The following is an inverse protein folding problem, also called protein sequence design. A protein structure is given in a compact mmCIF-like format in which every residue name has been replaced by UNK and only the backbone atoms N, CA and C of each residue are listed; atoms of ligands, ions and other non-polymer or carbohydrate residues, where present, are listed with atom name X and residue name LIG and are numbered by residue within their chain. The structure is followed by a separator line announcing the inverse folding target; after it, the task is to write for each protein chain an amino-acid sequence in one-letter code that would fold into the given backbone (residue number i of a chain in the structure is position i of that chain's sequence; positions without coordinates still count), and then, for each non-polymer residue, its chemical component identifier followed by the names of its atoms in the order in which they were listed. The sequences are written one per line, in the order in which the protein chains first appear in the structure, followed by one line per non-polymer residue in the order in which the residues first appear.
data_IF_794595259326
#
_entry.id   IF_794595259326
#
_cell.length_a   1.000
_cell.length_b   1.000
_cell.length_c   1.000
_cell.angle_alpha   90.00
_cell.angle_beta   90.00
_cell.angle_gamma   90.00
#
_symmetry.space_group_name_H-M   'P 1'
#
loop_
_entity.id
_entity.type
_entity.pdbx_description
1 polymer ?
#
# COMPACT_ATOMS: atom_id res chain seq x y z
N UNK A 1 -32.32 7.58 13.37
CA UNK A 1 -31.29 8.14 12.53
C UNK A 1 -31.08 9.46 12.44
N UNK A 2 -32.07 10.15 13.11
CA UNK A 2 -31.74 11.79 12.86
C UNK A 2 -30.98 12.26 14.08
N UNK A 3 -30.57 11.25 15.08
CA UNK A 3 -29.26 12.26 16.03
C UNK A 3 -27.99 12.33 15.13
N UNK A 4 -27.44 10.66 14.76
CA UNK A 4 -26.50 10.44 14.15
C UNK A 4 -26.34 11.47 12.55
N UNK A 5 -27.50 11.76 11.68
CA UNK A 5 -27.00 12.80 10.54
C UNK A 5 -26.88 14.08 11.59
N UNK A 6 -27.49 14.84 12.75
CA UNK A 6 -27.66 15.99 12.87
C UNK A 6 -25.95 16.77 13.21
N UNK A 7 -25.56 15.12 14.07
CA UNK A 7 -24.19 15.65 14.52
C UNK A 7 -22.48 14.82 13.41
N UNK A 8 -22.71 14.75 12.55
CA UNK A 8 -21.73 14.35 11.85
C UNK A 8 -22.35 14.72 10.29
N UNK A 9 -21.16 15.08 9.57
CA UNK A 9 -21.34 15.68 8.09
C UNK A 9 -21.75 14.03 6.91
N UNK A 10 -20.76 13.04 7.58
CA UNK A 10 -21.60 11.61 6.83
C UNK A 10 -21.00 10.76 7.62
N UNK A 11 -22.07 9.53 7.81
CA UNK A 11 -22.33 8.33 7.96
C UNK A 11 -22.81 7.34 7.01
N UNK A 12 -21.30 6.21 7.06
CA UNK A 12 -21.87 5.16 5.68
C UNK A 12 -21.32 3.89 6.28
N UNK A 13 -21.50 3.06 5.84
CA UNK A 13 -21.53 1.57 5.97
C UNK A 13 -20.27 1.53 4.36
N UNK A 14 -19.09 0.79 4.37
CA UNK A 14 -18.51 0.65 3.55
C UNK A 14 -17.76 -0.70 3.87
N UNK A 15 -17.55 -1.20 2.83
CA UNK A 15 -16.63 -2.36 2.19
C UNK A 15 -15.60 -1.70 1.80
N UNK A 16 -14.00 -1.60 2.40
CA UNK A 16 -13.07 -0.16 1.72
C UNK A 16 -12.17 -1.27 1.07
N UNK A 17 -12.52 -2.82 0.93
CA UNK A 17 -11.80 -3.75 -0.12
C UNK A 17 -12.45 -4.24 -1.71
N UNK A 18 -13.53 -3.80 -1.66
CA UNK A 18 -14.53 -3.56 -3.00
C UNK A 18 -14.37 -2.25 -3.10
N UNK A 19 -14.13 -0.99 -2.26
CA UNK A 19 -14.39 0.34 -2.99
C UNK A 19 -15.70 0.77 -2.90
N UNK A 20 -16.42 0.11 -2.24
CA UNK A 20 -17.99 0.63 -2.19
C UNK A 20 -18.47 0.39 -1.33
N UNK A 21 -19.60 1.43 -0.88
CA UNK A 21 -20.38 1.91 -0.42
C UNK A 21 -21.61 1.62 -0.25
N UNK A 22 -22.39 0.89 1.33
CA UNK A 22 -23.66 0.57 1.28
C UNK A 22 -24.34 1.58 2.16
N UNK A 23 -25.61 1.97 1.41
CA UNK A 23 -26.07 2.46 1.73
C UNK A 23 -27.21 2.27 3.14
N UNK A 24 -27.86 2.82 4.60
CA UNK A 24 -28.34 2.51 4.88
C UNK A 24 -29.80 3.23 4.66
N UNK A 25 -30.42 2.92 4.23
CA UNK A 25 -32.01 3.62 3.95
C UNK A 25 -32.63 2.97 4.91
N UNK A 26 -33.51 3.76 5.40
CA UNK A 26 -34.66 3.26 6.57
C UNK A 26 -34.81 1.88 6.33
N UNK A 27 -34.54 1.00 7.53
CA UNK A 27 -35.24 -0.33 7.46
C UNK A 27 -35.14 -1.25 6.08
N UNK A 28 -34.67 -0.83 5.54
CA UNK A 28 -34.71 -1.89 4.11
C UNK A 28 -33.19 -1.74 3.55
N UNK A 29 -32.57 -2.78 3.69
CA UNK A 29 -31.33 -3.25 2.90
C UNK A 29 -31.66 -3.26 1.39
N UNK A 30 -32.19 -2.80 0.80
CA UNK A 30 -32.27 -3.19 -0.80
C UNK A 30 -30.43 -3.36 -1.19
N UNK A 31 -30.59 -4.38 -1.61
CA UNK A 31 -29.30 -5.06 -2.38
C UNK A 31 -28.76 -4.53 -3.44
N UNK A 32 -29.16 -3.28 -3.18
CA UNK A 32 -28.90 -2.38 -4.85
C UNK A 32 -27.48 -2.14 -4.52
N UNK A 33 -25.97 -2.69 -4.99
CA UNK A 33 -24.91 -2.34 -5.00
C UNK A 33 -25.04 -0.79 -5.08
N UNK A 34 -25.13 0.06 -4.69
CA UNK A 34 -24.48 1.50 -5.06
C UNK A 34 -22.95 1.44 -5.61
N UNK A 35 -23.48 1.52 -6.92
CA UNK A 35 -21.99 1.91 -7.65
C UNK A 35 -20.99 2.85 -7.59
N UNK A 36 -21.68 3.68 -6.30
CA UNK A 36 -20.50 4.74 -5.71
C UNK A 36 -19.39 4.43 -5.02
N UNK A 37 -18.33 4.73 -5.35
CA UNK A 37 -17.07 4.31 -4.50
C UNK A 37 -16.73 5.13 -2.80
N UNK A 38 -16.19 3.95 -2.68
CA UNK A 38 -16.64 5.29 -1.10
C UNK A 38 -15.29 6.02 -1.06
N UNK A 39 -14.22 6.21 -1.87
CA UNK A 39 -13.78 7.66 -2.48
C UNK A 39 -14.32 8.65 -3.27
N UNK A 40 -15.32 8.69 -3.60
CA UNK A 40 -15.92 9.62 -4.28
C UNK A 40 -16.50 10.75 -3.40
N UNK A 41 -16.53 10.31 -2.19
CA UNK A 41 -17.16 11.78 -1.01
C UNK A 41 -15.89 12.26 -0.86
N UNK A 42 -14.62 11.66 -1.20
CA UNK A 42 -13.21 12.73 -1.53
C UNK A 42 -13.12 13.40 -2.34
N UNK A 43 -13.97 13.42 -3.42
CA UNK A 43 -13.38 14.07 -5.10
C UNK A 43 -12.10 12.88 -5.43
N UNK A 44 -11.58 12.11 -4.75
CA UNK A 44 -10.85 11.53 -5.14
C UNK A 44 -10.81 10.31 -6.62
N UNK A 45 -10.34 10.41 -7.33
CA UNK A 45 -10.20 9.24 -8.81
C UNK A 45 -9.72 7.80 -8.35
N UNK A 46 -9.27 7.44 -7.13
CA UNK A 46 -8.77 6.46 -6.75
C UNK A 46 -8.99 6.06 -5.01
N UNK A 47 -8.56 5.13 -4.55
CA UNK A 47 -8.76 4.81 -3.13
C UNK A 47 -8.21 5.44 -2.08
N UNK A 48 -8.01 5.93 -1.20
CA UNK A 48 -7.31 6.64 -0.38
C UNK A 48 -6.14 6.13 0.26
N UNK A 49 -5.04 6.92 -0.20
CA UNK A 49 -3.71 6.53 0.31
C UNK A 49 -3.38 6.01 1.75
N UNK A 50 -4.00 6.41 3.05
CA UNK A 50 -4.14 6.15 3.92
C UNK A 50 -5.72 5.78 4.57
N UNK A 51 -5.83 4.53 4.29
CA UNK A 51 -7.31 4.44 4.28
C UNK A 51 -7.88 3.54 5.76
N UNK A 52 -8.44 4.42 6.68
CA UNK A 52 -8.67 3.66 8.00
C UNK A 52 -9.90 2.54 8.00
N UNK A 53 -10.57 3.00 7.23
CA UNK A 53 -11.74 1.41 7.03
C UNK A 53 -11.08 0.20 6.71
N UNK A 54 -9.98 0.32 5.47
CA UNK A 54 -9.47 -1.14 5.49
C UNK A 54 -8.40 -1.21 6.70
N UNK A 55 -8.37 -0.33 7.37
CA UNK A 55 -6.91 -0.84 8.32
C UNK A 55 -7.90 -1.12 9.53
N UNK A 56 -8.86 -0.50 9.57
CA UNK A 56 -10.10 -0.95 11.04
C UNK A 56 -10.43 -2.40 10.22
N UNK A 57 -10.89 -2.83 8.88
CA UNK A 57 -10.79 -4.14 8.99
C UNK A 57 -10.22 -5.29 9.19
N UNK A 58 -8.51 -5.08 9.03
CA UNK A 58 -7.36 -5.60 9.25
C UNK A 58 -7.31 -6.14 11.03
N UNK A 59 -7.36 -5.27 11.21
CA UNK A 59 -7.09 -4.44 12.83
C UNK A 59 -8.42 -5.28 14.06
N UNK A 60 -9.34 -5.07 13.45
CA UNK A 60 -10.35 -5.62 13.86
C UNK A 60 -10.87 -4.61 14.72
N UNK A 61 -10.11 -3.30 14.70
CA UNK A 61 -10.15 -2.51 15.88
C UNK A 61 -10.73 -0.80 15.28
N UNK A 62 -11.17 -0.29 16.23
CA UNK A 62 -12.06 1.44 15.51
C UNK A 62 -10.12 2.27 15.30
N UNK A 63 -10.22 2.67 14.14
CA UNK A 63 -9.38 3.36 13.50
C UNK A 63 -10.05 5.17 13.24
N UNK A 64 -8.90 6.02 13.35
CA UNK A 64 -9.36 7.50 13.46
C UNK A 64 -7.38 8.46 12.28
N UNK A 65 -8.25 9.06 11.73
CA UNK A 65 -7.36 10.35 11.33
C UNK A 65 -8.24 11.21 11.22
N UNK A 66 -7.12 12.51 10.42
CA UNK A 66 -7.52 14.00 10.31
C UNK A 66 -7.41 13.30 8.59
N UNK A 67 -7.88 14.04 8.03
CA UNK A 67 -7.78 13.96 6.31
C UNK A 67 -8.20 15.70 5.98
N UNK A 68 -7.64 16.19 4.78
CA UNK A 68 -7.85 17.35 4.23
C UNK A 68 -8.48 17.59 2.89
N UNK A 69 -9.46 17.91 3.00
CA UNK A 69 -9.50 17.69 1.28
C UNK A 69 -10.23 19.33 1.09
N UNK A 70 -9.86 19.42 0.42
CA UNK A 70 -10.46 21.96 -0.41
C UNK A 70 -10.16 22.18 0.99
N UNK A 71 -9.18 22.51 1.51
CA UNK A 71 -8.15 22.88 2.61
C UNK A 71 -9.24 22.91 4.00
N UNK A 72 -10.29 21.93 4.28
CA UNK A 72 -11.01 21.37 5.34
C UNK A 72 -10.37 20.07 5.99
N UNK A 73 -10.07 20.07 7.49
CA UNK A 73 -9.64 19.43 8.03
C UNK A 73 -11.00 18.60 8.48
N UNK A 74 -10.95 17.41 8.23
CA UNK A 74 -12.20 16.36 8.24
C UNK A 74 -11.21 15.17 9.59
N UNK A 75 -11.96 14.83 10.36
CA UNK A 75 -11.87 13.90 11.36
C UNK A 75 -12.92 12.65 10.77
N UNK A 76 -12.48 11.41 10.41
CA UNK A 76 -12.50 10.15 9.58
C UNK A 76 -12.44 9.36 11.05
N UNK A 77 -13.36 8.48 11.24
CA UNK A 77 -13.67 7.54 11.88
C UNK A 77 -14.05 6.35 11.74
N UNK A 78 -13.47 5.17 11.84
CA UNK A 78 -13.45 3.78 10.99
C UNK A 78 -13.95 2.58 12.08
N UNK A 79 -15.19 2.37 12.36
CA UNK A 79 -15.39 1.02 13.06
C UNK A 79 -15.89 0.09 12.38
N UNK A 80 -15.15 -1.08 13.11
CA UNK A 80 -15.66 -2.71 12.08
C UNK A 80 -16.82 -2.83 12.68
N UNK A 81 -17.57 -3.37 11.57
CA UNK A 81 -19.44 -3.83 12.06
C UNK A 81 -19.36 -5.11 11.35
N UNK A 82 -20.33 -5.96 11.68
CA UNK A 82 -20.77 -6.85 10.78
C UNK A 82 -22.50 -6.56 10.96
N UNK A 83 -22.84 -6.78 9.64
CA UNK A 83 -24.03 -6.48 9.52
C UNK A 83 -24.46 -7.32 8.20
N UNK A 84 -25.09 -8.41 8.31
CA UNK A 84 -26.19 -9.13 7.89
C UNK A 84 -25.09 -11.07 7.43
N UNK A 85 -24.02 -10.88 8.32
CA UNK A 85 -22.97 -11.60 8.28
C UNK A 85 -21.69 -11.43 7.42
N UNK A 86 -21.91 -10.07 7.06
CA UNK A 86 -20.78 -9.51 6.24
C UNK A 86 -19.95 -8.53 7.14
N UNK A 87 -18.74 -8.21 7.09
CA UNK A 87 -17.52 -7.90 7.69
C UNK A 87 -17.73 -6.09 6.77
N UNK A 88 -17.90 -5.39 7.21
CA UNK A 88 -17.86 -3.89 6.68
C UNK A 88 -17.44 -3.17 7.86
N UNK A 89 -17.18 -1.73 7.58
CA UNK A 89 -17.34 -0.75 8.27
C UNK A 89 -18.29 0.55 8.47
N UNK A 90 -18.58 0.38 9.51
CA UNK A 90 -19.32 2.27 10.00
C UNK A 90 -18.29 3.32 9.92
N UNK A 91 -18.06 4.12 8.50
CA UNK A 91 -17.49 5.39 8.46
C UNK A 91 -18.09 6.42 9.22
N UNK A 92 -17.74 7.31 9.95
CA UNK A 92 -18.20 8.69 10.09
C UNK A 92 -17.33 9.30 9.81
N UNK A 93 -17.52 10.58 9.03
CA UNK A 93 -17.22 11.78 8.84
C UNK A 93 -17.66 13.03 9.66
N UNK A 94 -16.39 13.83 10.02
CA UNK A 94 -16.86 15.07 10.91
C UNK A 94 -16.00 16.03 10.64
N UNK A 95 -16.30 17.06 9.95
CA UNK A 95 -15.60 18.65 10.01
C UNK A 95 -14.87 18.65 11.12
N UNK A 96 -13.81 19.11 10.94
CA UNK A 96 -12.82 19.69 12.36
C UNK A 96 -12.94 20.80 12.13
N UNK A 97 -14.04 21.41 12.82
CA UNK A 97 -14.41 22.76 12.49
C UNK A 97 -13.08 23.78 13.67
N UNK A 98 -11.93 23.79 13.39
CA UNK A 98 -11.12 24.56 14.49
C UNK A 98 -12.04 25.86 14.58
N UNK A 99 -12.71 26.03 15.71
CA UNK A 99 -13.01 27.53 16.19
C UNK A 99 -11.60 27.85 16.35
N UNK A 100 -10.92 28.70 15.87
CA UNK A 100 -9.78 29.07 16.44
C UNK A 100 -10.28 30.66 15.78
N UNK A 101 -11.07 30.94 17.10
CA UNK A 101 -11.47 32.47 16.90
C UNK A 101 -10.91 33.45 17.59
N UNK A 102 -9.96 34.49 16.59
CA UNK A 102 -9.53 35.36 17.49
C UNK A 102 -7.28 35.58 16.93
N UNK A 103 -6.88 34.58 17.14
CA UNK A 103 -5.12 34.70 17.39
C UNK A 103 -4.64 34.07 15.64
N UNK A 104 -5.24 33.26 14.46
CA UNK A 104 -4.39 32.56 13.65
C UNK A 104 -4.77 33.55 12.26
N UNK A 105 -3.03 33.68 11.96
CA UNK A 105 -2.71 33.98 10.89
C UNK A 105 -3.28 32.88 9.77
N UNK A 106 -3.96 33.03 8.47
CA UNK A 106 -4.06 32.18 7.59
C UNK A 106 -2.96 31.25 7.16
N UNK A 107 -1.45 31.49 7.59
CA UNK A 107 -0.35 30.80 7.85
C UNK A 107 -0.54 29.46 8.74
N UNK A 108 -0.97 29.71 10.13
CA UNK A 108 -1.01 28.46 11.01
C UNK A 108 -1.85 27.54 10.27
N UNK A 109 -3.27 27.78 9.65
CA UNK A 109 -3.59 27.03 9.19
C UNK A 109 -3.03 26.21 8.26
N UNK A 110 -2.46 26.82 7.09
CA UNK A 110 -1.44 26.06 6.51
C UNK A 110 -0.76 25.31 6.74
N UNK A 111 0.11 25.59 8.16
CA UNK A 111 1.24 24.71 8.52
C UNK A 111 0.50 23.78 9.33
N UNK A 112 -1.03 23.78 9.75
CA UNK A 112 -1.31 22.47 10.39
C UNK A 112 -1.97 22.02 8.99
N UNK A 113 -2.73 21.79 8.31
CA UNK A 113 -3.09 21.39 6.73
C UNK A 113 -1.43 20.59 6.33
N UNK A 114 -0.47 21.41 5.90
CA UNK A 114 0.91 20.54 5.76
C UNK A 114 1.17 19.39 6.86
N UNK A 115 1.02 19.51 8.31
CA UNK A 115 1.26 18.39 9.12
C UNK A 115 0.86 17.45 8.94
N UNK A 116 -0.65 18.00 8.27
CA UNK A 116 -1.31 16.64 8.29
C UNK A 116 -1.14 15.86 7.10
N UNK A 117 -0.70 16.66 6.30
CA UNK A 117 -0.72 15.56 4.58
C UNK A 117 0.58 15.05 5.21
N UNK A 118 1.17 15.73 5.63
CA UNK A 118 3.24 14.80 5.97
C UNK A 118 2.74 14.17 6.51
N UNK A 119 2.08 14.26 7.99
CA UNK A 119 1.71 12.59 8.82
C UNK A 119 1.38 11.49 8.42
N UNK A 120 0.56 11.63 7.78
CA UNK A 120 -0.49 10.82 6.92
C UNK A 120 0.47 10.15 5.60
N UNK A 121 1.07 10.15 5.05
CA UNK A 121 2.39 10.16 3.80
C UNK A 121 3.66 9.19 4.68
N UNK A 122 4.15 9.97 5.58
CA UNK A 122 5.00 9.37 6.72
C UNK A 122 4.90 7.71 7.08
N UNK A 123 3.18 7.51 7.75
CA UNK A 123 2.45 6.40 8.30
C UNK A 123 2.83 5.34 7.49
N UNK A 124 2.79 5.57 5.61
CA UNK A 124 2.95 4.91 4.45
C UNK A 124 4.02 4.78 3.73
N UNK A 125 4.63 4.94 4.28
CA UNK A 125 5.94 4.90 4.03
C UNK A 125 7.39 4.53 4.52
N UNK A 126 8.39 3.93 4.12
CA UNK A 126 9.67 3.45 4.33
C UNK A 126 10.71 4.15 4.23
N UNK A 127 11.25 4.55 5.57
CA UNK A 127 11.98 5.44 5.86
C UNK A 127 13.28 5.67 5.60
N UNK A 128 13.82 4.53 4.88
CA UNK A 128 15.30 4.47 4.07
C UNK A 128 15.26 4.59 2.81
N UNK A 129 14.19 3.95 2.02
CA UNK A 129 13.76 3.97 0.95
C UNK A 129 13.08 4.92 0.41
N UNK A 130 12.02 5.54 0.54
CA UNK A 130 10.99 6.51 0.47
C UNK A 130 9.70 5.48 -0.16
N UNK A 131 10.07 4.32 -0.70
CA UNK A 131 8.97 3.46 -1.00
C UNK A 131 7.41 3.25 0.11
N UNK A 132 6.75 3.04 -0.45
CA UNK A 132 5.57 2.29 0.12
C UNK A 132 5.98 1.20 1.29
N UNK A 133 5.48 1.41 2.41
CA UNK A 133 5.72 0.05 3.80
C UNK A 133 4.46 -0.80 3.44
N UNK A 134 4.86 -2.13 4.45
CA UNK A 134 4.07 -3.04 4.31
C UNK A 134 2.62 -2.65 4.78
N UNK A 135 2.38 -1.43 5.45
CA UNK A 135 0.74 -1.19 6.30
C UNK A 135 0.13 -0.68 4.98
N UNK A 136 1.19 0.25 4.32
CA UNK A 136 0.20 0.33 2.80
C UNK A 136 -0.28 -0.47 1.73
N UNK A 137 0.81 -1.30 1.58
CA UNK A 137 0.46 -2.83 1.07
C UNK A 137 -0.85 -3.56 1.59
N UNK A 138 -0.74 -4.33 3.04
CA UNK A 138 -1.95 -4.31 3.47
C UNK A 138 -3.20 -3.51 3.33
N UNK A 139 -3.38 -2.38 3.20
CA UNK A 139 -4.44 -1.89 3.34
C UNK A 139 -5.25 -1.76 1.75
N UNK A 140 -4.32 -2.01 1.18
CA UNK A 140 -4.45 -1.88 -0.65
C UNK A 140 -4.73 -3.22 -1.73
N UNK A 141 -3.42 -4.14 -1.22
CA UNK A 141 -3.64 -5.60 -1.67
C UNK A 141 -5.01 -5.72 -1.95
N UNK A 142 -5.89 -6.05 -0.94
CA UNK A 142 -6.92 -6.89 -1.25
C UNK A 142 -7.67 -6.45 -2.28
N UNK A 143 -7.96 -4.85 -2.34
CA UNK A 143 -8.45 -3.80 -3.30
C UNK A 143 -7.68 -4.18 -4.88
N UNK A 144 -7.07 -4.42 -5.33
CA UNK A 144 -5.46 -4.31 -6.36
C UNK A 144 -6.06 -5.77 -6.53
N UNK A 145 -5.80 -6.62 -5.51
CA UNK A 145 -6.67 -8.28 -6.46
C UNK A 145 -7.60 -8.46 -6.99
N UNK A 146 -8.84 -7.58 -6.30
CA UNK A 146 -10.20 -7.01 -7.08
C UNK A 146 -9.93 -6.92 -8.60
N UNK A 147 -9.18 -6.01 -8.24
CA UNK A 147 -9.12 -4.96 -9.77
C UNK A 147 -8.25 -5.64 -10.58
N UNK A 148 -7.17 -6.27 -10.40
CA UNK A 148 -6.61 -7.31 -10.98
C UNK A 148 -7.66 -8.32 -11.83
N UNK A 149 -8.19 -9.10 -10.91
CA UNK A 149 -9.46 -10.17 -11.49
C UNK A 149 -10.55 -9.41 -12.55
N UNK A 150 -10.79 -8.45 -12.41
CA UNK A 150 -11.70 -7.87 -13.14
C UNK A 150 -10.97 -7.29 -14.40
N UNK A 151 -10.42 -6.84 -14.74
CA UNK A 151 -8.85 -6.30 -15.63
C UNK A 151 -8.00 -7.70 -16.44
N UNK A 152 -8.20 -8.74 -16.14
CA UNK A 152 -6.80 -9.77 -16.32
C UNK A 152 -5.61 -8.80 -16.14
N UNK A 153 -5.14 -8.14 -15.58
CA UNK A 153 -4.22 -7.29 -16.32
C UNK A 153 -3.85 -7.02 -14.22
N UNK A 154 -2.34 -7.32 -14.07
CA UNK A 154 -1.64 -7.01 -12.78
C UNK A 154 -0.31 -8.03 -12.21
N UNK A 155 0.82 -7.49 -12.89
CA UNK A 155 2.08 -8.51 -12.11
C UNK A 155 2.66 -8.04 -11.01
N UNK A 156 2.65 -9.27 -10.31
CA UNK A 156 3.73 -8.80 -8.96
C UNK A 156 4.91 -9.59 -9.33
N UNK A 157 5.52 -9.30 -8.44
CA UNK A 157 7.11 -9.58 -8.00
C UNK A 157 7.06 -9.54 -6.45
N UNK A 158 8.22 -10.23 -5.98
CA UNK A 158 8.77 -10.31 -4.67
C UNK A 158 10.17 -10.88 -4.42
N UNK A 159 10.70 -9.37 -4.31
CA UNK A 159 12.58 -9.50 -4.26
C UNK A 159 12.93 -9.92 -3.21
N UNK A 160 13.85 -10.77 -2.80
CA UNK A 160 14.59 -11.20 -1.89
C UNK A 160 15.89 -10.93 -1.51
N UNK A 161 16.67 -9.77 -0.65
CA UNK A 161 18.07 -9.85 -0.61
C UNK A 161 18.28 -10.60 0.48
N UNK A 162 19.61 -11.55 0.01
CA UNK A 162 19.87 -12.63 0.77
C UNK A 162 21.13 -11.92 1.57
N UNK A 163 21.43 -12.66 2.50
CA UNK A 163 22.64 -12.24 3.54
C UNK A 163 22.66 -11.16 4.26
N UNK A 164 21.46 -10.74 4.11
CA UNK A 164 21.20 -8.67 5.00
C UNK A 164 21.19 -8.96 5.93
N UNK A 165 20.56 -10.03 6.91
CA UNK A 165 20.59 -10.39 8.33
C UNK A 165 22.77 -10.40 8.74
N UNK A 166 23.16 -11.62 8.03
CA UNK A 166 24.48 -11.48 8.41
C UNK A 166 25.51 -10.23 8.00
N UNK A 167 25.34 -9.57 7.00
CA UNK A 167 25.87 -8.22 6.53
C UNK A 167 25.52 -7.22 7.67
N UNK A 168 24.30 -6.81 8.37
CA UNK A 168 23.80 -6.02 9.46
C UNK A 168 25.13 -6.45 10.64
N UNK A 169 25.20 -8.06 10.81
CA UNK A 169 25.61 -8.42 12.36
C UNK A 169 26.99 -8.43 12.03
N UNK A 170 27.99 -8.37 10.52
CA UNK A 170 29.64 -8.52 10.46
C UNK A 170 29.55 -7.13 10.26
N UNK A 171 29.25 -6.02 9.78
CA UNK A 171 29.66 -4.79 8.86
C UNK A 171 28.05 -3.56 9.55
N UNK A 172 27.18 -4.01 9.98
CA UNK A 172 26.48 -2.94 10.99
C UNK A 172 25.16 -2.25 10.26
N UNK A 173 24.66 -1.54 10.85
CA UNK A 173 23.32 -1.23 9.77
C UNK A 173 23.50 -0.34 8.50
N UNK A 174 24.20 0.65 8.87
CA UNK A 174 24.93 1.69 7.59
C UNK A 174 25.36 0.72 6.51
N UNK A 175 25.75 -0.62 6.56
CA UNK A 175 26.54 -1.37 5.53
C UNK A 175 24.96 -1.93 4.20
N UNK A 176 24.14 -2.07 6.14
CA UNK A 176 22.91 -3.10 5.16
C UNK A 176 22.39 -2.00 4.37
N UNK A 177 21.59 -0.70 5.27
CA UNK A 177 20.93 0.15 4.74
C UNK A 177 21.48 1.02 3.07
N UNK A 178 23.10 0.63 3.06
CA UNK A 178 23.73 1.03 1.80
C UNK A 178 22.68 -0.04 0.58
N UNK A 179 22.96 -1.22 1.12
CA UNK A 179 22.54 -2.21 0.20
C UNK A 179 21.01 -2.18 -0.39
N UNK A 180 19.92 -1.99 0.86
CA UNK A 180 18.60 -1.29 0.55
C UNK A 180 18.41 -0.52 -0.49
N UNK A 181 19.16 0.86 -0.38
CA UNK A 181 19.08 1.71 -0.74
C UNK A 181 19.52 1.93 -2.28
N UNK A 182 21.15 0.76 -2.75
CA UNK A 182 21.53 0.03 -3.74
C UNK A 182 20.27 -0.34 -5.04
N UNK A 183 19.69 -1.47 -3.94
CA UNK A 183 18.55 -2.20 -4.78
C UNK A 183 17.17 -1.39 -5.48
N UNK A 184 16.62 -0.61 -4.27
CA UNK A 184 15.83 0.56 -4.85
C UNK A 184 16.22 1.20 -5.98
N UNK A 185 17.52 1.46 -6.19
CA UNK A 185 18.00 2.75 -6.85
C UNK A 185 18.04 1.61 -8.05
N UNK A 186 18.27 0.71 -8.45
CA UNK A 186 18.46 -0.65 -9.49
C UNK A 186 16.99 -0.80 -9.95
N UNK A 187 16.10 -0.98 -9.11
CA UNK A 187 14.46 -1.24 -9.49
C UNK A 187 13.87 0.19 -10.41
N UNK A 188 14.39 1.38 -9.28
CA UNK A 188 13.52 2.66 -10.46
C UNK A 188 14.68 2.07 -12.05
N UNK A 189 15.48 1.98 -12.16
CA UNK A 189 16.48 1.99 -13.13
C UNK A 189 15.77 1.10 -14.21
N UNK A 190 15.58 0.44 -13.57
CA UNK A 190 15.29 -0.87 -14.36
C UNK A 190 13.71 -0.58 -15.29
N UNK A 191 12.80 0.16 -14.53
CA UNK A 191 11.71 0.49 -14.47
C UNK A 191 11.28 1.72 -15.02
N UNK A 192 12.15 2.92 -15.35
CA UNK A 192 11.96 4.17 -15.48
C UNK A 192 11.99 4.76 -16.52
N UNK A 193 12.38 3.56 -17.85
CA UNK A 193 12.03 3.95 -19.00
C UNK A 193 11.27 4.24 -19.45
N UNK A 194 10.27 4.34 -18.98
CA UNK A 194 8.77 3.98 -19.48
C UNK A 194 8.08 5.35 -18.67
N UNK A 195 7.77 6.75 -19.39
CA UNK A 195 6.79 7.55 -18.36
C UNK A 195 5.41 7.00 -18.50
N UNK A 196 5.01 5.77 -18.46
CA UNK A 196 3.77 5.51 -18.32
C UNK A 196 3.98 4.08 -17.78
N UNK A 197 4.29 3.70 -17.00
CA UNK A 197 4.30 2.60 -16.21
C UNK A 197 4.09 2.94 -14.63
N UNK A 198 2.60 2.16 -14.26
CA UNK A 198 1.74 2.11 -13.28
C UNK A 198 2.55 1.34 -12.44
N UNK A 199 3.41 1.40 -11.61
CA UNK A 199 4.08 0.72 -10.81
C UNK A 199 4.18 1.16 -9.14
N UNK A 200 3.86 0.10 -8.10
CA UNK A 200 3.86 -0.27 -7.10
C UNK A 200 5.30 -0.71 -6.41
N UNK A 201 5.85 0.18 -5.41
CA UNK A 201 7.31 -0.54 -4.86
C UNK A 201 6.83 -0.04 -3.22
N UNK A 202 6.59 -1.63 -2.88
CA UNK A 202 6.74 -1.59 -1.30
C UNK A 202 7.86 -2.48 -1.00
N UNK A 203 8.38 -1.58 0.01
CA UNK A 203 9.42 -2.39 1.30
C UNK A 203 8.27 -3.30 2.41
N UNK A 204 8.44 -4.74 2.10
CA UNK A 204 7.34 -5.34 2.79
C UNK A 204 8.12 -6.24 4.27
N UNK A 205 9.64 -6.08 3.86
CA UNK A 205 10.32 -6.60 5.22
C UNK A 205 11.43 -6.01 5.09
N UNK A 206 12.33 -5.95 6.15
CA UNK A 206 13.52 -5.69 6.08
C UNK A 206 14.73 -6.07 4.69
N UNK A 207 14.25 -7.39 4.35
CA UNK A 207 15.29 -7.86 3.41
C UNK A 207 14.11 -8.02 2.04
N UNK A 208 12.98 -7.67 1.89
CA UNK A 208 12.48 -8.00 0.78
C UNK A 208 11.41 -6.93 0.43
N UNK A 209 11.22 -6.77 -0.67
CA UNK A 209 10.70 -5.97 -1.95
C UNK A 209 9.56 -6.73 -2.66
N UNK A 210 8.16 -5.43 -1.98
CA UNK A 210 7.10 -6.37 -3.23
C UNK A 210 6.89 -5.30 -4.48
N UNK A 211 7.12 -5.54 -5.31
CA UNK A 211 6.33 -4.81 -6.79
C UNK A 211 5.11 -5.04 -7.59
N UNK A 212 4.19 -4.21 -7.93
CA UNK A 212 3.12 -4.55 -8.60
C UNK A 212 3.21 -3.65 -9.67
N UNK A 213 2.93 -4.24 -10.82
CA UNK A 213 2.98 -3.62 -12.05
C UNK A 213 1.49 -3.70 -12.80
N UNK A 214 0.66 -2.96 -13.48
CA UNK A 214 -0.66 -3.44 -14.67
C UNK A 214 -0.67 -3.05 -16.25
N UNK A 215 0.33 -2.57 -16.20
CA UNK A 215 0.13 -2.23 -17.77
C UNK A 215 1.48 -2.93 -18.56
N UNK A 216 2.24 -3.67 -18.12
CA UNK A 216 3.29 -4.62 -18.72
C UNK A 216 2.51 -6.01 -19.15
N UNK A 217 2.53 -6.61 -20.11
CA UNK A 217 2.24 -8.14 -20.59
C UNK A 217 3.53 -9.04 -19.32
N UNK A 218 2.93 -9.85 -18.63
CA UNK A 218 3.18 -11.09 -18.14
C UNK A 218 5.09 -11.28 -18.04
N UNK A 219 4.98 -11.44 -19.27
CA UNK A 219 6.30 -12.02 -20.12
C UNK A 219 7.34 -11.16 -19.75
N UNK A 220 7.18 -9.85 -20.63
CA UNK A 220 7.89 -8.47 -20.25
C UNK A 220 7.86 -8.01 -18.91
N UNK A 221 7.64 -8.48 -18.05
CA UNK A 221 7.51 -7.80 -16.45
C UNK A 221 8.57 -8.54 -16.45
N UNK A 222 8.55 -10.64 -16.42
CA UNK A 222 9.17 -11.08 -15.75
C UNK A 222 10.69 -11.13 -16.38
N UNK A 223 10.71 -10.92 -17.58
CA UNK A 223 12.28 -10.62 -17.96
C UNK A 223 12.90 -9.52 -17.18
N UNK A 224 11.93 -8.10 -17.18
CA UNK A 224 12.62 -7.34 -16.17
C UNK A 224 12.86 -7.46 -15.19
N UNK A 225 12.52 -8.25 -13.94
CA UNK A 225 12.33 -8.74 -12.97
C UNK A 225 13.82 -9.58 -12.69
N UNK A 226 14.09 -10.63 -14.02
CA UNK A 226 15.67 -11.61 -14.09
C UNK A 226 16.14 -10.40 -15.05
N UNK A 227 16.68 -9.13 -14.83
CA UNK A 227 17.29 -8.58 -14.98
C UNK A 227 18.35 -8.02 -13.61
N UNK A 228 17.28 -8.13 -12.71
CA UNK A 228 17.70 -7.92 -11.46
C UNK A 228 18.90 -8.25 -11.12
N UNK A 229 18.83 -9.31 -10.49
CA UNK A 229 19.93 -10.55 -9.85
C UNK A 229 21.40 -10.69 -10.89
N UNK A 230 21.07 -10.33 -12.20
CA UNK A 230 21.62 -10.39 -13.54
C UNK A 230 22.64 -8.54 -13.31
N UNK A 231 22.15 -7.65 -13.22
CA UNK A 231 22.67 -6.52 -12.80
C UNK A 231 23.44 -6.40 -10.89
N UNK A 232 22.64 -6.63 -10.41
CA UNK A 232 23.04 -6.97 -9.41
C UNK A 232 24.67 -8.15 -8.78
N UNK A 233 24.75 -8.82 -9.82
CA UNK A 233 25.78 -9.95 -9.28
C UNK A 233 27.00 -9.40 -9.99
N UNK A 234 27.61 -8.49 -10.79
CA UNK A 234 28.31 -7.45 -10.97
C UNK A 234 28.71 -6.28 -9.82
N UNK A 235 27.90 -6.05 -9.53
CA UNK A 235 28.11 -4.48 -8.60
C UNK A 235 28.20 -4.97 -6.97
N UNK A 236 29.44 -5.05 -6.42
CA UNK A 236 29.72 -4.96 -5.37
C UNK A 236 29.48 -3.41 -4.57
N UNK A 237 28.71 -3.51 -3.51
CA UNK A 237 28.54 -2.47 -2.33
C UNK A 237 29.94 -2.08 -1.82
N UNK A 238 30.63 -1.35 -1.95
CA UNK A 238 32.06 -0.72 -1.55
C UNK A 238 31.49 -0.22 -0.31
N UNK A 239 31.58 -0.87 0.77
CA UNK A 239 31.42 -0.01 2.08
C UNK A 239 33.26 -0.37 2.72
N UNK A 240 33.60 0.62 3.64
CA UNK A 240 34.91 0.68 4.14
C UNK A 240 35.70 -0.29 3.64
N UNK A 241 35.86 0.13 2.04
CA UNK A 241 36.85 -0.54 1.52
C UNK A 241 36.57 -1.98 0.61
N UNK A 242 35.55 -2.67 2.15
CA UNK A 242 35.00 -4.49 1.95
C UNK A 242 33.99 -4.03 0.53
N UNK A 243 34.30 -5.02 -0.59
CA UNK A 243 33.17 -5.43 -1.13
C UNK A 243 31.80 -6.11 -0.35
N UNK A 244 30.60 -5.47 -0.32
CA UNK A 244 29.81 -6.62 0.30
C UNK A 244 28.80 -7.54 -1.05
N UNK A 245 28.63 -8.35 -0.72
CA UNK A 245 27.79 -9.17 -1.83
C UNK A 245 26.38 -8.43 -1.69
N UNK A 246 25.83 -8.73 -3.40
CA UNK A 246 24.55 -8.37 -3.66
C UNK A 246 24.07 -8.96 -4.22
N UNK A 247 23.81 -10.18 -3.44
CA UNK A 247 22.39 -11.29 -3.86
C UNK A 247 21.42 -11.12 -3.81
N UNK A 248 20.66 -11.31 -5.06
CA UNK A 248 19.24 -11.22 -5.22
C UNK A 248 18.22 -12.39 -5.80
N UNK A 249 17.38 -13.14 -5.06
CA UNK A 249 16.63 -13.83 -5.40
C UNK A 249 14.94 -12.79 -5.85
N UNK A 250 14.17 -13.42 -6.84
CA UNK A 250 13.37 -12.76 -7.64
C UNK A 250 12.15 -13.87 -7.84
N UNK A 251 11.12 -13.60 -7.58
CA UNK A 251 9.83 -14.85 -7.96
C UNK A 251 8.57 -13.36 -8.43
N UNK A 252 7.75 -14.11 -9.65
CA UNK A 252 6.61 -13.62 -10.41
C UNK A 252 5.76 -14.11 -10.37
N UNK A 253 4.37 -13.12 -10.15
CA UNK A 253 2.90 -14.45 -10.27
C UNK A 253 1.78 -13.35 -11.12
N UNK A 254 1.31 -13.84 -11.84
CA UNK A 254 0.15 -12.88 -12.85
C UNK A 254 -1.07 -12.93 -11.92
N UNK A 255 -1.08 -11.75 -11.31
CA UNK A 255 -2.12 -11.78 -10.61
C UNK A 255 -3.50 -11.79 -10.99
N UNK A 256 -3.56 -11.20 -12.35
CA UNK A 256 -4.93 -11.46 -13.10
C UNK A 256 -5.72 -12.75 -13.62
N UNK A 257 -4.53 -13.55 -13.91
CA UNK A 257 -4.94 -15.15 -14.46
C UNK A 257 -4.64 -16.08 -13.68
N UNK A 258 -3.80 -15.87 -12.58
CA UNK A 258 -3.34 -16.83 -11.46
C UNK A 258 -5.12 -16.89 -10.60
N UNK A 259 -4.81 -18.54 -9.98
CA UNK A 259 -5.75 -18.21 -8.86
C UNK A 259 -5.69 -17.68 -7.50
N UNK A 260 -5.41 -16.59 -7.75
CA UNK A 260 -4.75 -16.28 -6.47
C UNK A 260 -6.19 -15.23 -5.52
N UNK A 261 -6.56 -15.21 -4.72
CA UNK A 261 -7.68 -14.52 -3.79
C UNK A 261 -7.69 -13.92 -2.46
N UNK A 262 -6.07 -13.97 -2.34
CA UNK A 262 -6.00 -13.28 -0.72
C UNK A 262 -4.38 -13.24 -0.91
N UNK A 263 -3.99 -12.03 -0.26
CA UNK A 263 -2.95 -11.60 0.43
C UNK A 263 -1.94 -13.13 0.92
N UNK A 264 -2.28 -13.74 1.61
CA UNK A 264 -1.57 -15.03 2.06
C UNK A 264 -1.29 -16.15 0.62
N UNK A 265 -2.50 -15.89 0.36
CA UNK A 265 -2.26 -17.12 -1.49
C UNK A 265 -0.91 -16.33 -2.12
N UNK A 266 -0.95 -15.44 -2.36
CA UNK A 266 -0.03 -14.47 -3.23
C UNK A 266 1.16 -14.80 -2.61
N UNK A 267 1.44 -14.32 -1.58
CA UNK A 267 2.87 -14.68 -0.87
C UNK A 267 3.41 -16.01 -0.85
N UNK A 268 2.59 -16.75 0.14
CA UNK A 268 2.23 -18.15 -0.34
C UNK A 268 3.13 -18.95 -1.69
N UNK A 269 2.66 -18.45 -2.51
CA UNK A 269 3.19 -18.51 -4.42
C UNK A 269 4.85 -18.25 -4.60
N UNK A 270 4.20 -16.49 -4.21
CA UNK A 270 5.53 -15.89 -4.39
C UNK A 270 7.11 -16.56 -3.74
N UNK A 271 6.52 -17.11 -2.35
CA UNK A 271 8.34 -17.63 -1.17
C UNK A 271 8.19 -18.80 -2.10
N UNK A 272 7.63 -19.71 -2.14
CA UNK A 272 7.22 -20.96 -2.91
C UNK A 272 8.10 -21.15 -4.27
N UNK A 273 8.24 -20.06 -5.12
CA UNK A 273 8.58 -19.99 -6.45
C UNK A 273 9.90 -19.78 -6.19
N UNK A 274 10.93 -18.54 -5.04
CA UNK A 274 12.25 -18.36 -4.38
C UNK A 274 12.82 -19.62 -4.43
N UNK A 275 12.15 -20.11 -3.46
CA UNK A 275 12.74 -21.23 -2.92
C UNK A 275 13.10 -22.30 -3.79
N UNK A 276 12.24 -22.67 -4.94
CA UNK A 276 12.69 -23.51 -5.82
C UNK A 276 13.80 -22.91 -7.22
N UNK A 277 13.62 -21.96 -6.94
CA UNK A 277 14.73 -21.28 -7.93
C UNK A 277 16.25 -21.61 -6.92
N UNK A 278 15.97 -21.70 -5.45
CA UNK A 278 17.26 -21.78 -4.64
C UNK A 278 17.63 -23.59 -4.91
N UNK A 279 16.95 -24.49 -5.35
CA UNK A 279 17.47 -25.69 -5.19
C UNK A 279 17.80 -26.36 -6.69
N UNK A 280 17.42 -25.23 -7.80
CA UNK A 280 17.80 -25.94 -9.00
C UNK A 280 19.49 -25.26 -9.24
N UNK A 281 19.95 -24.52 -8.07
CA UNK A 281 21.53 -23.70 -8.55
C UNK A 281 22.32 -24.85 -7.73
N UNK A 282 21.72 -25.43 -6.55
CA UNK A 282 22.67 -26.51 -5.33
C UNK A 282 22.78 -27.79 -6.37
#
# INVERSE_FOLDING_TARGET
MDILSRSFDSVRLVNPFECCVTQIEDNKTDGTSLTNKCYDVWNAPYQCQNCTSARALITKQTQSKLDVVDNNIYQVTSRPVIVDGKALVLEIVKLFSYTYNRYNSSNSRKKLISAINAFNSQLLQDKETNSYNRDYLSEHLPNLICEAKKTHRSNTALINLRHLYDITQSEGSMAASGIICSLYSLLNQIFHDETDIDLLFVRYSPDTFFVLENKLDYKNFCERIELLPKKAAPEHILFNDKRLPFDIKTACADLGNENINTENELFDILKKRIDEKTDEKN
#
